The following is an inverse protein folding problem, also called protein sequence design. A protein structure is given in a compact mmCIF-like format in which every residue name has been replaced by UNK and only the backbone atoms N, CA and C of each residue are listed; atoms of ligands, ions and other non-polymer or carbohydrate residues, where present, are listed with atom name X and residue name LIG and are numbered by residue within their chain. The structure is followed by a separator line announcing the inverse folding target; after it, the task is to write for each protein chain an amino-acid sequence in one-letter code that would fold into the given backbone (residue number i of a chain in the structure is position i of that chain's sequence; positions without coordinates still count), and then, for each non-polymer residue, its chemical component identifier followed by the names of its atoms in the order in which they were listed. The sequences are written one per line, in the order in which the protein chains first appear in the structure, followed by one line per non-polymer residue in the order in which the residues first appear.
data_IF_562809170830
#
_entry.id   IF_562809170830
#
_cell.length_a   1.000
_cell.length_b   1.000
_cell.length_c   1.000
_cell.angle_alpha   90.00
_cell.angle_beta   90.00
_cell.angle_gamma   90.00
#
_symmetry.space_group_name_H-M   'P 1'
#
loop_
_entity.id
_entity.type
_entity.pdbx_description
1 polymer ?
#
# COMPACT_ATOMS: atom_id res chain seq x y z
N UNK A 1 2.56 -34.53 -24.95
CA UNK A 1 1.64 -33.60 -25.30
C UNK A 1 1.58 -32.30 -24.98
N UNK A 2 2.77 -31.13 -25.97
CA UNK A 2 2.82 -30.25 -25.58
C UNK A 2 2.11 -29.05 -25.94
N UNK A 3 1.37 -28.63 -24.43
CA UNK A 3 0.61 -27.77 -24.39
C UNK A 3 1.74 -26.16 -25.11
N UNK A 4 1.43 -25.75 -26.53
CA UNK A 4 1.59 -24.79 -27.68
C UNK A 4 0.99 -23.44 -26.87
N UNK A 5 1.62 -22.74 -26.12
CA UNK A 5 1.32 -21.68 -25.64
C UNK A 5 0.95 -20.29 -26.50
N UNK A 6 -0.56 -20.20 -26.98
CA UNK A 6 -0.53 -19.07 -28.09
C UNK A 6 -0.17 -17.89 -27.71
N UNK A 7 0.91 -17.35 -27.96
CA UNK A 7 0.95 -16.31 -27.57
C UNK A 7 0.29 -14.85 -28.52
N UNK A 8 -0.88 -14.37 -27.58
CA UNK A 8 -1.21 -13.34 -28.00
C UNK A 8 -0.78 -12.19 -28.49
N UNK A 9 -0.57 -11.65 -30.00
CA UNK A 9 0.49 -10.63 -30.00
C UNK A 9 -0.20 -9.50 -29.64
N UNK A 10 0.41 -8.66 -28.62
CA UNK A 10 -0.28 -7.29 -28.42
C UNK A 10 0.37 -6.15 -28.74
N UNK A 11 -0.47 -5.58 -29.90
CA UNK A 11 0.05 -4.73 -30.55
C UNK A 11 0.05 -3.56 -29.78
N UNK A 12 1.14 -3.38 -29.36
CA UNK A 12 1.88 -1.99 -28.74
C UNK A 12 1.58 -0.93 -29.53
N UNK A 13 0.48 0.24 -29.41
CA UNK A 13 0.50 1.72 -30.20
C UNK A 13 1.34 2.55 -30.17
N UNK A 14 1.65 3.36 -30.82
CA UNK A 14 2.97 4.43 -30.33
C UNK A 14 2.59 5.54 -29.37
N UNK A 15 0.89 5.38 -29.40
CA UNK A 15 0.34 6.34 -27.96
C UNK A 15 0.81 5.63 -26.37
N UNK A 16 0.48 4.23 -26.87
CA UNK A 16 0.94 3.60 -25.65
C UNK A 16 2.03 3.16 -25.38
N UNK A 17 3.28 3.77 -26.08
CA UNK A 17 4.67 3.73 -26.09
C UNK A 17 4.93 5.30 -25.22
N UNK A 18 4.66 6.53 -26.06
CA UNK A 18 4.84 7.56 -25.25
C UNK A 18 3.93 7.75 -24.22
N UNK A 19 2.79 7.25 -23.87
CA UNK A 19 2.41 7.56 -22.36
C UNK A 19 3.36 6.82 -21.03
N UNK A 20 3.65 5.75 -22.03
CA UNK A 20 4.94 4.60 -21.51
C UNK A 20 6.06 5.69 -20.55
N UNK A 21 6.47 6.46 -21.87
CA UNK A 21 7.72 7.19 -21.72
C UNK A 21 7.64 8.19 -20.60
N UNK A 22 6.24 8.73 -21.02
CA UNK A 22 6.13 10.21 -20.43
C UNK A 22 5.56 9.79 -18.89
N UNK A 23 4.88 8.47 -18.36
CA UNK A 23 4.56 8.26 -16.61
C UNK A 23 6.17 7.95 -16.49
N UNK A 24 7.10 6.87 -17.12
CA UNK A 24 8.21 7.00 -16.72
C UNK A 24 9.02 7.72 -16.30
N UNK A 25 9.28 8.86 -17.28
CA UNK A 25 10.01 10.10 -17.55
C UNK A 25 9.43 10.85 -15.77
N UNK A 26 8.43 10.92 -15.99
CA UNK A 26 7.67 11.86 -14.83
C UNK A 26 8.42 10.90 -13.64
N UNK A 27 8.08 9.53 -13.88
CA UNK A 27 8.55 9.02 -12.43
C UNK A 27 10.21 9.47 -12.12
N UNK A 28 11.30 9.27 -12.85
CA UNK A 28 12.30 8.92 -13.13
C UNK A 28 12.92 10.89 -12.44
N UNK A 29 11.90 11.52 -12.74
CA UNK A 29 12.50 12.87 -12.83
C UNK A 29 11.83 13.41 -10.89
N UNK A 30 10.57 13.43 -10.58
CA UNK A 30 10.14 13.40 -9.50
C UNK A 30 11.12 12.45 -8.47
N UNK A 31 11.49 11.34 -8.73
CA UNK A 31 12.48 10.75 -7.61
C UNK A 31 13.90 10.95 -7.70
N UNK A 32 14.45 10.93 -8.75
CA UNK A 32 15.82 10.82 -8.89
C UNK A 32 16.54 12.43 -9.32
N UNK A 33 15.44 13.66 -9.57
CA UNK A 33 16.03 14.97 -9.60
C UNK A 33 16.24 16.01 -8.74
N UNK A 34 17.29 15.97 -7.80
CA UNK A 34 17.42 16.99 -7.04
C UNK A 34 17.01 18.28 -6.90
N UNK A 35 16.45 19.24 -6.46
CA UNK A 35 16.01 20.49 -6.46
C UNK A 35 16.61 21.12 -5.36
N UNK A 36 17.30 22.16 -5.36
CA UNK A 36 17.30 22.93 -4.11
C UNK A 36 15.94 23.11 -3.28
N UNK A 37 15.90 23.18 -1.97
CA UNK A 37 14.80 23.72 -1.13
C UNK A 37 14.81 23.86 0.08
N UNK A 38 14.67 24.87 0.87
CA UNK A 38 14.93 24.90 2.73
C UNK A 38 16.27 24.83 2.71
N UNK A 39 17.40 25.26 2.23
CA UNK A 39 18.71 24.87 2.63
C UNK A 39 19.33 23.60 1.98
N UNK A 40 18.66 22.48 1.64
CA UNK A 40 18.62 21.17 1.57
C UNK A 40 18.61 21.15 -0.09
N UNK A 41 19.24 19.63 -0.87
CA UNK A 41 18.77 18.97 -1.72
C UNK A 41 17.69 18.11 -1.65
N UNK A 42 16.75 18.17 -1.88
CA UNK A 42 15.26 17.25 -2.11
C UNK A 42 14.97 16.89 -3.28
N UNK A 43 14.37 15.46 -3.67
CA UNK A 43 13.41 15.14 -4.47
C UNK A 43 12.23 16.26 -4.91
N UNK A 44 11.89 16.76 -5.78
CA UNK A 44 10.57 17.09 -5.90
C UNK A 44 9.18 16.48 -5.14
N UNK A 45 9.57 14.95 -5.64
CA UNK A 45 8.77 14.13 -5.00
C UNK A 45 8.82 14.04 -2.84
N UNK A 46 9.80 14.69 -2.84
CA UNK A 46 10.04 14.43 -1.52
C UNK A 46 9.69 15.78 -0.90
N UNK A 47 9.85 16.96 -1.65
CA UNK A 47 8.78 18.30 -1.64
C UNK A 47 7.47 18.28 -1.14
N UNK A 48 7.09 17.65 -2.17
CA UNK A 48 5.51 17.15 -2.25
C UNK A 48 5.02 16.05 -0.84
N UNK A 49 5.65 15.42 -0.71
CA UNK A 49 5.43 14.14 0.65
C UNK A 49 5.46 15.59 2.10
N UNK A 50 6.81 16.29 2.03
CA UNK A 50 6.99 16.89 3.61
C UNK A 50 6.07 18.23 3.29
N UNK A 51 5.80 18.62 2.43
CA UNK A 51 4.31 19.77 2.29
C UNK A 51 2.92 19.29 3.06
N UNK A 52 2.60 17.54 2.55
CA UNK A 52 1.55 17.24 2.62
C UNK A 52 1.64 16.40 3.91
N UNK A 53 2.97 15.65 4.25
CA UNK A 53 2.95 15.24 6.21
C UNK A 53 3.13 16.71 6.78
N UNK A 54 3.32 17.35 6.55
CA UNK A 54 3.68 18.91 7.80
C UNK A 54 1.81 19.30 7.76
N UNK A 55 1.19 18.79 7.05
CA UNK A 55 -0.30 19.26 7.61
C UNK A 55 -0.96 17.52 7.92
N UNK A 56 -0.89 16.96 7.80
CA UNK A 56 -0.73 15.26 8.35
C UNK A 56 -0.29 14.78 9.20
N UNK A 57 0.75 15.56 9.86
CA UNK A 57 1.84 15.25 10.85
C UNK A 57 0.66 14.65 12.30
N UNK A 58 0.34 15.67 12.60
CA UNK A 58 -0.74 15.25 13.94
C UNK A 58 -1.77 14.04 13.89
N UNK A 59 -2.43 14.12 12.23
CA UNK A 59 -3.40 13.22 12.18
C UNK A 59 -2.71 11.55 11.60
N UNK A 60 -1.80 11.60 11.41
CA UNK A 60 -1.38 10.08 10.58
C UNK A 60 -1.03 9.58 11.61
N UNK A 61 -0.47 9.72 13.14
CA UNK A 61 -0.17 8.54 13.77
C UNK A 61 -1.38 8.12 14.44
N UNK A 62 -2.39 8.82 14.07
CA UNK A 62 -3.81 8.24 15.08
C UNK A 62 -4.71 7.54 13.79
N UNK A 63 -4.59 7.68 12.76
CA UNK A 63 -5.05 6.76 11.40
C UNK A 63 -4.35 5.34 11.29
N UNK A 64 -2.75 5.71 11.34
CA UNK A 64 -2.12 4.40 11.70
C UNK A 64 -2.33 3.59 12.94
N UNK A 65 -2.72 4.05 14.27
CA UNK A 65 -3.29 3.11 15.17
C UNK A 65 -4.61 2.74 14.76
N UNK A 66 -5.56 3.57 13.70
CA UNK A 66 -7.11 2.98 14.25
C UNK A 66 -6.94 1.87 13.04
N UNK A 67 -5.90 2.47 11.59
CA UNK A 67 -6.14 1.04 10.80
C UNK A 67 -5.77 -0.31 11.38
N UNK A 68 -4.70 -0.05 11.73
CA UNK A 68 -3.73 -1.42 12.68
C UNK A 68 -4.88 -2.30 13.22
N UNK A 69 -5.55 -1.22 14.50
CA UNK A 69 -6.24 -1.60 15.64
C UNK A 69 -7.59 -2.52 14.66
N UNK A 70 -8.29 -1.64 14.28
CA UNK A 70 -9.39 -2.30 13.14
C UNK A 70 -9.19 -3.64 12.65
N UNK A 71 -7.78 -3.39 11.96
CA UNK A 71 -7.72 -4.91 11.49
C UNK A 71 -6.91 -6.05 12.30
N UNK A 72 -6.34 -5.83 13.42
CA UNK A 72 -6.46 -6.59 14.57
C UNK A 72 -7.67 -7.55 15.03
N UNK A 73 -8.81 -6.06 15.09
CA UNK A 73 -10.22 -6.39 15.66
C UNK A 73 -11.12 -7.33 14.75
N UNK A 74 -11.23 -7.06 13.95
CA UNK A 74 -11.78 -7.73 12.54
C UNK A 74 -10.92 -8.92 11.80
N UNK A 75 -10.01 -9.34 12.65
CA UNK A 75 -9.14 -10.43 12.36
C UNK A 75 -9.68 -11.48 13.29
N UNK A 76 -8.94 -10.83 14.42
CA UNK A 76 -9.35 -11.64 16.08
C UNK A 76 -11.24 -11.98 16.04
N UNK A 77 -12.14 -11.20 15.79
CA UNK A 77 -13.32 -11.76 15.80
C UNK A 77 -13.84 -12.95 14.17
N UNK A 78 -13.16 -12.53 13.00
CA UNK A 78 -12.96 -13.37 12.10
C UNK A 78 -12.37 -14.77 12.31
N UNK A 79 -11.04 -14.80 13.23
CA UNK A 79 -10.86 -15.59 13.44
C UNK A 79 -11.79 -16.70 14.44
N UNK A 80 -12.31 -16.52 15.28
CA UNK A 80 -13.37 -17.16 16.23
C UNK A 80 -14.55 -17.03 15.67
N UNK A 81 -15.77 -16.41 14.89
CA UNK A 81 -16.51 -16.43 14.53
C UNK A 81 -16.94 -16.45 13.43
N UNK A 82 -15.90 -16.51 12.58
CA UNK A 82 -16.15 -16.88 11.32
C UNK A 82 -17.48 -16.53 10.27
N UNK A 83 -17.18 -15.17 10.27
CA UNK A 83 -18.50 -14.52 9.95
C UNK A 83 -18.64 -14.76 8.33
N UNK A 84 -19.94 -15.46 7.82
CA UNK A 84 -20.16 -15.46 6.65
C UNK A 84 -20.28 -14.29 5.62
N UNK A 85 -20.11 -13.19 6.24
CA UNK A 85 -19.89 -11.89 4.98
C UNK A 85 -18.18 -12.00 4.92
N UNK A 86 -17.33 -11.99 5.71
CA UNK A 86 -16.04 -12.25 6.06
C UNK A 86 -15.69 -13.02 4.44
N UNK A 87 -15.95 -14.32 4.91
CA UNK A 87 -15.50 -15.86 4.45
C UNK A 87 -15.84 -15.92 3.22
N UNK A 88 -16.58 -15.73 2.76
CA UNK A 88 -17.82 -15.46 1.09
C UNK A 88 -16.81 -14.91 0.17
N UNK A 89 -16.34 -13.56 1.10
CA UNK A 89 -15.85 -12.53 0.45
C UNK A 89 -14.31 -12.50 -0.36
N UNK A 90 -13.97 -13.35 -1.51
CA UNK A 90 -12.43 -13.09 -1.33
C UNK A 90 -11.60 -11.91 -0.61
N UNK A 91 -12.25 -10.91 -1.61
CA UNK A 91 -11.67 -9.65 -0.67
C UNK A 91 -11.42 -9.18 0.72
N UNK A 92 -12.29 -9.36 1.45
CA UNK A 92 -12.74 -9.45 2.76
C UNK A 92 -11.84 -10.43 3.73
N UNK A 93 -12.21 -12.08 3.17
CA UNK A 93 -11.64 -13.13 3.50
C UNK A 93 -9.45 -12.73 3.00
N UNK A 94 -9.01 -12.53 2.41
CA UNK A 94 -7.53 -12.09 2.27
C UNK A 94 -7.20 -10.98 3.15
N UNK A 95 -8.45 -10.40 3.50
CA UNK A 95 -7.29 -9.08 4.87
C UNK A 95 -7.27 -9.86 5.58
N UNK A 96 -8.65 -10.38 6.06
CA UNK A 96 -8.98 -10.39 7.80
C UNK A 96 -8.88 -12.27 8.41
N UNK A 97 -9.29 -13.02 7.23
CA UNK A 97 -8.66 -14.58 7.69
C UNK A 97 -7.11 -14.66 7.72
N UNK A 98 -6.77 -14.87 8.80
CA UNK A 98 -5.57 -14.82 9.52
C UNK A 98 -4.93 -16.86 9.90
N UNK A 99 -3.65 -16.50 9.55
CA UNK A 99 -3.71 -18.12 10.54
C UNK A 99 -3.30 -17.74 12.02
N UNK A 100 -3.22 -18.49 13.49
CA UNK A 100 -2.98 -18.09 14.63
C UNK A 100 -2.04 -16.85 14.38
N UNK A 101 -0.77 -17.73 14.11
CA UNK A 101 0.52 -17.17 14.14
C UNK A 101 0.42 -15.52 13.74
N UNK A 102 -0.14 -15.15 12.48
CA UNK A 102 -0.20 -14.35 12.11
C UNK A 102 -1.51 -13.22 12.74
N UNK A 103 -2.54 -13.66 13.67
CA UNK A 103 -3.28 -12.99 14.52
C UNK A 103 -2.36 -12.58 15.71
N UNK A 104 -1.27 -13.35 15.83
CA UNK A 104 -0.72 -13.08 17.00
C UNK A 104 0.32 -11.71 16.75
N UNK A 105 0.48 -11.62 15.57
CA UNK A 105 1.54 -10.74 14.96
C UNK A 105 0.71 -9.35 14.79
N UNK A 106 -0.47 -9.71 14.51
CA UNK A 106 -1.13 -8.39 14.65
C UNK A 106 -2.06 -8.01 15.89
N UNK A 107 -2.16 -8.47 17.19
CA UNK A 107 -1.96 -8.50 17.89
C UNK A 107 -1.27 -7.68 18.99
N UNK A 108 0.11 -8.37 18.56
CA UNK A 108 1.31 -7.40 19.03
C UNK A 108 1.63 -6.25 18.43
N UNK A 109 1.46 -6.08 16.81
CA UNK A 109 1.35 -4.98 16.15
C UNK A 109 0.49 -3.97 17.05
N UNK A 110 -0.80 -4.14 17.35
CA UNK A 110 -1.22 -3.06 17.88
C UNK A 110 -0.54 -2.81 19.22
N UNK A 111 -0.05 -3.46 19.99
CA UNK A 111 0.48 -2.99 21.23
C UNK A 111 2.07 -2.23 20.87
N UNK A 112 2.61 -2.63 20.24
CA UNK A 112 3.93 -1.87 19.27
C UNK A 112 3.02 -0.48 18.98
N UNK A 113 2.27 -0.19 18.02
CA UNK A 113 2.17 0.90 17.63
C UNK A 113 0.81 1.82 18.99
N UNK A 114 0.62 0.93 19.94
CA UNK A 114 0.25 2.24 20.61
C UNK A 114 1.16 3.08 21.40
N UNK A 115 2.04 2.30 21.98
CA UNK A 115 3.23 2.73 22.52
C UNK A 115 4.15 3.60 21.86
N UNK A 116 4.10 3.26 20.70
CA UNK A 116 5.07 4.40 19.93
C UNK A 116 4.49 6.05 19.59
#
# INVERSE_FOLDING_TARGET
MEVVKKTNKVNVSLLDLVKFILLSSFGAIMFLLPVSYQEAFSTPLGIVIDFLSSQLKVFLPYLLIIVVSLGAVISTITYFFKPKKIVENEFLKGLFVTTPLYLGSRILSVFITIVV
#
